data_IF_771153535846
#
_entry.id   IF_771153535846
#
_cell.length_a   1.000
_cell.length_b   1.000
_cell.length_c   1.000
_cell.angle_alpha   90.00
_cell.angle_beta   90.00
_cell.angle_gamma   90.00
#
_symmetry.space_group_name_H-M   'P 1'
#
loop_
_entity.id
_entity.type
_entity.pdbx_description
1 polymer ?
#
# COMPACT_ATOMS: atom_id res chain seq x y z
N UNK A 1 -3.26 -15.58 -0.63
CA UNK A 1 -4.52 -16.00 0.17
C UNK A 1 -5.57 -16.12 -0.83
N UNK A 2 -6.05 -16.26 -1.40
CA UNK A 2 -6.98 -17.25 -2.45
C UNK A 2 -6.69 -18.53 -2.43
N UNK A 3 -5.60 -18.93 -3.11
CA UNK A 3 -5.20 -20.57 -3.51
C UNK A 3 -4.64 -21.06 -1.66
N UNK A 4 -4.15 -19.99 -1.16
CA UNK A 4 -4.18 -20.67 0.54
C UNK A 4 -5.20 -21.11 1.42
N UNK A 5 -6.74 -20.11 1.13
CA UNK A 5 -7.62 -20.30 1.63
C UNK A 5 -8.80 -21.62 0.83
N UNK A 6 -8.28 -21.67 -0.46
CA UNK A 6 -9.34 -22.54 -1.67
C UNK A 6 -8.25 -24.04 -1.65
N UNK A 7 -6.81 -24.28 -1.55
CA UNK A 7 -6.59 -25.29 -2.20
C UNK A 7 -5.99 -26.23 -0.73
N UNK A 8 -5.84 -24.67 0.13
CA UNK A 8 -5.14 -25.91 1.53
C UNK A 8 -5.98 -25.64 3.05
N UNK A 9 -7.14 -24.91 2.46
CA UNK A 9 -8.32 -24.83 3.65
C UNK A 9 -7.62 -24.22 4.83
N UNK A 10 -6.69 -23.41 4.74
CA UNK A 10 -6.15 -22.50 5.89
C UNK A 10 -6.84 -21.53 6.32
N UNK A 11 -7.19 -21.17 7.94
CA UNK A 11 -7.92 -20.00 8.21
C UNK A 11 -7.32 -18.67 7.73
N UNK A 12 -8.53 -17.57 7.31
CA UNK A 12 -8.51 -16.44 6.65
C UNK A 12 -7.39 -15.86 7.02
N UNK A 13 -6.96 -15.29 9.00
CA UNK A 13 -5.45 -15.07 9.26
C UNK A 13 -4.39 -15.49 8.93
N UNK A 14 -4.25 -17.26 8.92
CA UNK A 14 -3.29 -17.44 8.43
C UNK A 14 -2.66 -17.44 6.98
N UNK A 15 -3.64 -17.64 5.99
CA UNK A 15 -3.77 -17.20 4.65
C UNK A 15 -3.28 -15.54 4.56
N UNK A 16 -3.51 -14.60 4.93
CA UNK A 16 -3.34 -13.48 5.16
C UNK A 16 -1.38 -13.38 5.71
N UNK A 17 -1.05 -13.81 6.66
CA UNK A 17 0.05 -14.38 6.97
C UNK A 17 1.47 -14.79 6.30
N UNK A 18 0.68 -15.73 5.79
CA UNK A 18 1.58 -16.79 4.91
C UNK A 18 2.17 -15.69 3.80
N UNK A 19 0.65 -14.88 3.26
CA UNK A 19 0.76 -14.19 2.10
C UNK A 19 1.57 -13.22 2.22
N UNK A 20 1.56 -12.37 3.50
CA UNK A 20 2.60 -11.33 3.92
C UNK A 20 4.12 -11.84 3.95
N UNK A 21 4.69 -12.95 4.63
CA UNK A 21 5.90 -13.44 4.41
C UNK A 21 6.07 -13.59 3.33
N UNK A 22 5.10 -14.31 2.18
CA UNK A 22 5.84 -14.41 0.39
C UNK A 22 6.13 -12.95 0.07
N UNK A 23 5.05 -12.13 0.23
CA UNK A 23 5.30 -10.98 -0.33
C UNK A 23 6.33 -9.83 -0.14
N UNK A 24 6.57 -10.30 1.21
CA UNK A 24 7.67 -9.82 2.07
C UNK A 24 9.11 -10.45 1.56
N UNK A 25 9.16 -11.73 1.09
CA UNK A 25 10.48 -11.82 0.48
C UNK A 25 10.63 -11.93 -0.70
N UNK A 26 9.26 -11.65 -1.30
CA UNK A 26 9.85 -10.98 -3.26
C UNK A 26 10.44 -10.02 -2.87
N UNK A 27 9.32 -8.98 -2.29
CA UNK A 27 10.01 -7.66 -2.30
C UNK A 27 11.35 -7.18 -1.91
N UNK A 28 12.09 -8.29 -0.94
CA UNK A 28 13.13 -8.48 -0.42
C UNK A 28 14.09 -8.63 -2.10
N UNK A 29 13.33 -9.76 -2.81
CA UNK A 29 14.36 -10.05 -3.83
C UNK A 29 14.45 -9.62 -5.00
N UNK A 30 13.22 -8.36 -5.16
CA UNK A 30 13.04 -7.29 -6.05
C UNK A 30 14.40 -6.01 -6.06
N UNK A 31 14.38 -6.07 -4.36
CA UNK A 31 15.12 -5.24 -4.03
C UNK A 31 16.70 -5.19 -4.33
N UNK A 32 17.18 -6.67 -3.80
CA UNK A 32 18.08 -6.92 -4.19
C UNK A 32 18.91 -7.44 -6.06
N UNK A 33 17.91 -8.12 -6.61
CA UNK A 33 18.39 -8.20 -8.09
C UNK A 33 17.99 -7.17 -8.81
N UNK A 34 17.32 -6.39 -8.66
CA UNK A 34 16.51 -5.00 -9.12
C UNK A 34 17.19 -3.87 -8.96
N UNK A 35 16.73 -3.53 -7.73
CA UNK A 35 17.02 -2.11 -7.45
C UNK A 35 18.14 -1.94 -6.59
N UNK A 36 19.16 -2.63 -5.91
CA UNK A 36 20.58 -2.39 -5.77
C UNK A 36 21.15 -2.59 -6.74
N UNK A 37 21.59 -2.83 -7.85
CA UNK A 37 22.10 -2.57 -8.69
C UNK A 37 22.35 -1.31 -9.77
N UNK A 38 20.72 -0.66 -9.06
CA UNK A 38 20.23 0.72 -9.91
C UNK A 38 20.53 1.51 -9.00
N UNK A 39 21.22 1.48 -8.10
CA UNK A 39 21.10 2.69 -7.15
C UNK A 39 22.46 3.70 -7.37
N UNK A 40 23.25 3.49 -8.29
CA UNK A 40 24.22 4.26 -8.74
C UNK A 40 23.85 5.25 -10.25
N UNK A 41 22.62 4.69 -11.07
CA UNK A 41 21.83 5.12 -12.03
C UNK A 41 21.18 6.44 -11.91
N UNK A 42 20.56 7.18 -12.71
CA UNK A 42 20.19 8.02 -12.82
C UNK A 42 18.18 8.01 -12.20
N UNK A 43 17.80 8.58 -11.25
CA UNK A 43 16.61 8.56 -10.56
C UNK A 43 15.82 7.94 -11.38
N UNK A 44 15.71 8.03 -12.79
CA UNK A 44 14.62 7.20 -13.54
C UNK A 44 14.56 5.90 -13.91
N UNK A 45 15.92 5.37 -13.97
CA UNK A 45 15.85 3.85 -13.96
C UNK A 45 15.34 3.09 -13.09
N UNK A 46 15.51 3.79 -11.60
CA UNK A 46 14.45 3.21 -10.61
C UNK A 46 12.90 3.17 -10.86
N UNK A 47 12.32 4.10 -11.37
CA UNK A 47 10.94 4.48 -12.17
C UNK A 47 10.84 3.09 -13.17
N UNK A 48 11.75 3.33 -14.33
CA UNK A 48 11.24 2.40 -14.88
C UNK A 48 11.81 1.27 -14.54
N UNK A 49 12.36 0.57 -14.06
CA UNK A 49 12.52 -0.90 -13.27
C UNK A 49 11.23 -1.21 -12.57
N UNK A 50 10.47 -0.19 -11.90
CA UNK A 50 9.59 -0.57 -11.47
C UNK A 50 8.29 -0.69 -12.16
N UNK A 51 8.08 0.16 -13.30
CA UNK A 51 7.23 -0.63 -14.03
C UNK A 51 7.08 -1.73 -14.54
N UNK A 52 8.50 -1.99 -15.19
CA UNK A 52 9.14 -3.32 -15.57
C UNK A 52 8.38 -4.73 -14.72
N UNK A 53 9.06 -4.40 -13.74
CA UNK A 53 8.55 -5.20 -12.00
C UNK A 53 7.13 -5.90 -11.99
N UNK A 54 6.75 -4.90 -12.36
CA UNK A 54 5.36 -5.16 -12.00
C UNK A 54 4.24 -5.56 -13.33
N UNK A 55 4.53 -5.18 -14.46
CA UNK A 55 4.36 -5.81 -15.55
C UNK A 55 5.03 -7.15 -16.06
N UNK A 56 6.08 -7.44 -15.43
CA UNK A 56 6.15 -8.98 -15.42
C UNK A 56 5.88 -9.66 -14.43
N UNK A 57 5.55 -8.96 -13.30
CA UNK A 57 4.81 -9.85 -12.22
C UNK A 57 3.34 -10.45 -12.71
N UNK A 58 2.51 -9.25 -13.37
CA UNK A 58 1.21 -9.39 -13.72
C UNK A 58 1.25 -10.36 -14.69
N UNK A 59 2.10 -10.34 -15.65
CA UNK A 59 2.14 -11.19 -16.79
C UNK A 59 2.55 -12.87 -16.27
N UNK A 60 3.60 -13.06 -15.47
CA UNK A 60 3.96 -14.62 -14.42
C UNK A 60 2.37 -14.83 -13.94
N UNK A 61 2.17 -14.03 -12.99
CA UNK A 61 0.04 -14.37 -12.54
C UNK A 61 -0.77 -14.51 -13.25
N UNK A 62 -0.72 -13.96 -14.75
CA UNK A 62 -1.54 -14.25 -15.78
C UNK A 62 -1.14 -15.56 -16.35
N UNK A 63 -0.22 -16.06 -16.72
CA UNK A 63 0.27 -17.10 -17.12
C UNK A 63 -0.04 -17.98 -16.49
N UNK A 64 0.44 -18.47 -14.88
CA UNK A 64 -0.06 -19.32 -14.35
C UNK A 64 -1.15 -19.61 -13.50
N UNK A 65 -2.23 -18.54 -13.86
CA UNK A 65 -3.23 -19.03 -13.13
C UNK A 65 -4.65 -18.17 -13.56
N UNK A 66 -4.45 -17.54 -14.76
CA UNK A 66 -5.09 -17.02 -15.95
C UNK A 66 -5.34 -15.04 -15.42
N UNK A 67 -6.32 -15.35 -16.22
CA UNK A 67 -6.88 -13.45 -16.46
C UNK A 67 -8.41 -13.52 -15.86
N UNK A 68 -8.80 -14.62 -15.01
CA UNK A 68 -10.14 -15.15 -14.43
C UNK A 68 -10.87 -13.95 -13.35
N UNK A 69 -11.50 -13.42 -12.46
CA UNK A 69 -12.35 -12.80 -11.88
C UNK A 69 -12.26 -13.88 -10.99
N UNK A 70 -11.94 -13.81 -9.54
CA UNK A 70 -11.68 -14.43 -8.46
C UNK A 70 -12.53 -13.94 -7.23
N UNK A 71 -13.60 -14.65 -6.80
CA UNK A 71 -14.16 -14.08 -5.34
C UNK A 71 -13.68 -14.87 -4.39
N UNK A 72 -12.94 -13.93 -3.21
CA UNK A 72 -12.71 -14.75 -1.57
C UNK A 72 -14.35 -14.91 -0.83
N UNK A 73 -14.69 -15.52 -0.47
CA UNK A 73 -15.31 -15.75 1.07
C UNK A 73 -15.30 -15.27 1.72
N UNK A 74 -16.10 -13.93 2.02
CA UNK A 74 -15.79 -13.49 3.00
C UNK A 74 -16.03 -14.45 4.16
N UNK A 75 -14.81 -14.49 5.43
CA UNK A 75 -15.25 -15.56 6.32
C UNK A 75 -16.28 -14.44 7.83
N UNK A 76 -16.85 -13.36 7.19
CA UNK A 76 -17.58 -12.68 8.01
C UNK A 76 -18.52 -12.48 7.54
N UNK A 77 -19.20 -13.37 7.25
CA UNK A 77 -20.93 -12.12 6.48
C UNK A 77 -22.06 -12.10 7.42
N UNK A 78 -21.77 -11.50 8.43
CA UNK A 78 -22.47 -10.86 9.74
C UNK A 78 -22.84 -9.98 9.33
N UNK A 79 -23.82 -9.26 9.46
CA UNK A 79 -24.84 -8.12 9.02
C UNK A 79 -24.71 -7.48 10.48
N UNK A 80 -23.92 -6.62 10.70
CA UNK A 80 -23.98 -5.72 12.37
C UNK A 80 -24.90 -4.36 12.47
N UNK A 81 -26.01 -4.90 13.43
CA UNK A 81 -26.78 -3.81 12.95
C UNK A 81 -26.44 -2.76 14.25
N UNK A 82 -25.85 -1.76 14.13
CA UNK A 82 -25.20 -0.61 15.37
C UNK A 82 -26.49 0.72 14.48
N UNK A 83 -27.18 0.85 15.87
CA UNK A 83 -27.96 2.13 15.99
C UNK A 83 -28.84 2.24 14.66
N UNK A 84 -29.30 1.49 13.94
CA UNK A 84 -30.04 1.75 12.91
C UNK A 84 -29.31 1.54 11.50
N UNK A 85 -28.05 1.56 11.85
CA UNK A 85 -26.85 1.43 10.69
C UNK A 85 -26.50 -0.54 9.90
N UNK A 86 -26.96 -0.39 9.02
CA UNK A 86 -26.39 -2.07 8.47
C UNK A 86 -25.03 -2.13 7.84
N UNK A 87 -23.99 -2.56 8.71
CA UNK A 87 -22.70 -2.88 8.29
C UNK A 87 -22.30 -4.28 8.26
N UNK A 88 -22.32 -4.43 6.80
CA UNK A 88 -20.80 -5.37 6.86
C UNK A 88 -20.10 -5.98 7.89
N UNK A 89 -19.77 -7.06 8.59
CA UNK A 89 -18.49 -7.23 9.55
C UNK A 89 -16.98 -6.85 9.16
N UNK A 90 -17.20 -7.21 7.63
CA UNK A 90 -15.92 -7.68 6.84
C UNK A 90 -15.65 -5.99 6.76
N UNK A 91 -16.30 -4.88 6.22
CA UNK A 91 -16.04 -3.50 6.49
C UNK A 91 -15.80 -2.69 7.32
N UNK A 92 -16.04 -3.48 8.67
CA UNK A 92 -15.58 -2.81 10.11
C UNK A 92 -14.30 -3.61 10.35
N UNK A 93 -13.91 -4.76 9.96
CA UNK A 93 -12.75 -5.62 10.40
C UNK A 93 -11.67 -4.66 9.05
N UNK A 94 -11.77 -4.19 7.88
CA UNK A 94 -11.04 -3.31 7.42
C UNK A 94 -10.75 -2.20 8.17
N UNK A 95 -11.45 -1.38 8.43
CA UNK A 95 -11.31 0.01 8.92
C UNK A 95 -10.77 -0.49 10.52
N UNK A 96 -10.73 -1.13 11.46
CA UNK A 96 -10.07 -1.33 12.96
C UNK A 96 -8.86 -1.81 11.67
N UNK A 97 -8.62 -2.47 11.24
CA UNK A 97 -7.47 -3.68 10.46
C UNK A 97 -6.41 -2.60 10.13
N UNK A 98 -7.20 -1.49 9.10
CA UNK A 98 -6.35 -0.52 8.72
C UNK A 98 -5.68 0.57 9.60
N UNK A 99 -6.29 1.04 10.53
CA UNK A 99 -6.01 1.80 11.80
C UNK A 99 -5.52 1.11 12.90
N UNK A 100 -4.98 -0.38 12.81
CA UNK A 100 -4.51 -1.02 13.31
C UNK A 100 -2.86 -0.95 12.73
N UNK A 101 -2.86 -1.61 11.56
CA UNK A 101 -1.44 -1.67 10.73
C UNK A 101 -0.79 0.20 10.37
N UNK A 102 -1.48 0.64 10.43
CA UNK A 102 -1.21 2.28 10.15
C UNK A 102 -0.22 2.38 11.87
N UNK A 103 -1.22 2.34 12.80
CA UNK A 103 -0.55 2.58 13.96
C UNK A 103 0.94 1.87 14.58
N UNK A 104 0.79 0.39 14.19
CA UNK A 104 1.63 -0.38 14.34
C UNK A 104 2.95 -0.03 13.26
N UNK A 105 2.81 0.98 12.00
CA UNK A 105 3.88 1.38 11.74
C UNK A 105 4.36 2.14 12.46
N UNK A 106 3.46 3.37 12.44
CA UNK A 106 3.80 4.55 13.10
C UNK A 106 4.61 4.03 14.50
N UNK A 107 4.24 2.72 15.54
CA UNK A 107 4.91 2.95 16.40
C UNK A 107 6.27 2.11 16.37
N UNK A 108 6.56 1.38 15.03
CA UNK A 108 7.58 1.45 14.90
C UNK A 108 8.72 1.80 14.59
N UNK A 109 8.36 2.49 13.42
CA UNK A 109 9.07 3.57 12.99
C UNK A 109 9.75 4.71 14.47
N UNK A 110 8.74 4.82 15.07
CA UNK A 110 9.15 6.04 16.59
C UNK A 110 9.40 5.00 17.50
N UNK A 111 9.59 4.28 17.59
CA UNK A 111 9.83 3.25 19.20
C UNK A 111 11.15 2.14 18.51
N UNK A 112 11.77 2.13 17.69
CA UNK A 112 12.18 0.92 17.13
C UNK A 112 13.70 1.39 16.76
N UNK A 113 14.79 1.07 16.95
CA UNK A 113 16.50 1.35 16.51
C UNK A 113 16.04 0.97 14.80
N UNK A 114 15.42 -0.12 14.13
CA UNK A 114 16.08 0.10 12.52
C UNK A 114 14.15 0.88 12.40
N UNK A 115 13.16 1.12 12.62
CA UNK A 115 12.53 2.62 12.75
C UNK A 115 13.22 3.48 12.25
N UNK A 116 14.51 3.87 13.49
CA UNK A 116 14.99 5.15 13.67
C UNK A 116 16.35 5.03 12.34
N UNK A 117 16.56 4.11 12.28
CA UNK A 117 17.43 4.04 10.83
C UNK A 117 16.59 4.29 9.60
N UNK A 118 15.30 4.00 8.92
CA UNK A 118 14.48 4.47 7.93
C UNK A 118 14.58 5.61 7.95
N UNK A 119 14.04 6.63 9.41
CA UNK A 119 13.39 7.98 9.13
C UNK A 119 14.84 8.69 9.00
N UNK A 120 16.14 8.59 9.57
CA UNK A 120 17.31 9.15 9.40
C UNK A 120 17.46 8.96 7.75
N UNK A 121 17.83 7.91 7.16
CA UNK A 121 18.16 7.46 5.89
C UNK A 121 17.13 8.50 4.73
N UNK A 122 16.17 8.48 5.46
CA UNK A 122 15.09 9.08 3.99
C UNK A 122 14.81 10.67 4.67
N UNK A 123 15.48 11.27 5.39
CA UNK A 123 15.97 12.47 5.68
C UNK A 123 17.19 13.12 5.13
N UNK A 124 18.21 12.10 5.35
CA UNK A 124 19.68 12.72 4.89
C UNK A 124 20.66 11.47 4.84
N UNK A 125 20.47 11.32 3.64
CA UNK A 125 21.47 9.61 3.37
C UNK A 125 22.68 10.01 3.49
N UNK A 126 23.09 11.24 2.98
CA UNK A 126 24.92 11.30 3.52
C UNK A 126 25.17 11.25 5.00
N UNK A 127 24.25 12.16 5.70
CA UNK A 127 24.57 12.06 6.92
C UNK A 127 24.42 10.28 7.43
N UNK A 128 23.36 10.35 6.85
CA UNK A 128 23.38 8.36 7.91
C UNK A 128 24.26 7.82 7.45
N UNK A 129 25.22 7.74 6.50
CA UNK A 129 26.38 7.00 5.94
C UNK A 129 27.57 7.52 6.65
N UNK A 130 27.53 8.87 6.75
CA UNK A 130 28.53 9.19 7.84
C UNK A 130 28.53 8.79 9.75
N UNK A 131 27.33 8.77 10.01
CA UNK A 131 27.20 7.76 11.18
C UNK A 131 27.11 5.96 11.44
N UNK A 132 27.40 5.79 10.38
CA UNK A 132 27.80 3.99 10.55
C UNK A 132 26.85 3.24 9.45
N UNK A 133 24.95 4.07 8.86
CA UNK A 133 23.86 3.33 8.81
C UNK A 133 24.19 2.40 7.58
N UNK A 134 23.78 1.04 7.46
CA UNK A 134 23.99 0.53 6.41
C UNK A 134 22.87 0.40 5.59
N UNK A 135 23.21 1.41 4.09
CA UNK A 135 21.65 1.82 3.44
C UNK A 135 21.49 0.34 2.81
N UNK A 136 22.16 -0.81 2.86
CA UNK A 136 21.63 -1.98 2.08
C UNK A 136 20.79 -2.88 3.36
N UNK A 137 21.11 -2.66 4.15
CA UNK A 137 20.20 -2.80 5.77
C UNK A 137 18.88 -2.51 5.40
N UNK A 138 18.69 -1.28 5.24
CA UNK A 138 17.53 -0.25 5.76
C UNK A 138 16.63 -0.77 4.59
N UNK A 139 17.25 -0.51 3.35
CA UNK A 139 16.32 -0.95 2.02
C UNK A 139 15.56 -2.08 2.15
N UNK A 140 16.60 -3.48 2.35
CA UNK A 140 15.87 -4.77 2.42
C UNK A 140 14.92 -4.63 3.49
N UNK A 141 15.40 -4.22 4.55
CA UNK A 141 14.03 -4.09 5.92
C UNK A 141 12.87 -3.07 5.38
N UNK A 142 13.16 -1.47 4.69
CA UNK A 142 11.87 -1.26 4.12
C UNK A 142 10.94 -1.92 3.07
N UNK A 143 11.66 -2.38 2.00
CA UNK A 143 10.93 -3.30 1.18
C UNK A 143 10.45 -4.45 1.98
N UNK A 144 10.76 -5.47 2.72
CA UNK A 144 10.46 -6.48 3.71
C UNK A 144 8.58 -5.84 3.60
N UNK A 145 8.75 -4.29 5.09
CA UNK A 145 8.28 -4.32 5.47
C UNK A 145 6.89 -3.73 4.98
N UNK A 146 7.74 -2.65 3.71
CA UNK A 146 6.08 -2.35 3.05
C UNK A 146 5.58 -3.34 2.14
N UNK A 147 6.06 -4.50 1.25
CA UNK A 147 5.63 -5.70 0.88
C UNK A 147 4.67 -6.59 1.46
N UNK A 148 5.28 -6.73 3.16
CA UNK A 148 3.99 -7.84 3.89
C UNK A 148 2.92 -6.41 4.18
N UNK A 149 3.16 -5.01 4.97
CA UNK A 149 1.90 -4.16 4.59
C UNK A 149 0.70 -4.34 3.70
N UNK A 150 2.06 -4.07 2.45
CA UNK A 150 0.77 -4.27 0.94
C UNK A 150 -0.33 -5.64 0.68
N UNK A 151 0.39 -6.70 1.19
CA UNK A 151 0.02 -8.31 1.10
C UNK A 151 -1.29 -8.44 2.19
N UNK A 152 -0.76 -7.45 3.94
CA UNK A 152 -2.36 -7.52 4.38
C UNK A 152 -3.08 -7.03 4.08
N UNK A 153 -3.04 -5.90 3.57
CA UNK A 153 -4.08 -4.69 2.97
C UNK A 153 -4.64 -5.60 1.97
N UNK A 154 -4.25 -5.85 0.90
CA UNK A 154 -4.60 -7.14 -0.06
C UNK A 154 -5.48 -8.16 0.47
N UNK A 155 -5.16 -8.53 1.38
CA UNK A 155 -5.97 -9.91 2.09
C UNK A 155 -7.46 -9.17 3.14
N UNK A 156 -6.90 -8.49 3.36
CA UNK A 156 -7.87 -7.59 4.26
C UNK A 156 -8.95 -6.87 2.95
N UNK A 157 -8.68 -6.58 1.69
CA UNK A 157 -9.29 -5.69 1.00
C UNK A 157 -10.06 -6.59 0.23
N UNK A 158 -9.34 -8.13 -0.08
CA UNK A 158 -9.64 -8.92 -0.87
C UNK A 158 -11.72 -9.50 -1.21
N UNK A 159 -11.57 -9.98 0.47
CA UNK A 159 -13.05 -10.03 0.51
C UNK A 159 -14.29 -9.08 -0.56
N UNK A 160 -13.80 -8.19 -0.01
CA UNK A 160 -14.83 -6.89 -0.39
C UNK A 160 -14.84 -7.06 -2.11
N UNK A 161 -13.76 -7.25 -2.78
CA UNK A 161 -13.50 -6.86 -4.02
C UNK A 161 -13.24 -8.36 -4.98
N UNK A 162 -13.17 -7.91 -6.48
CA UNK A 162 -12.84 -8.86 -7.37
C UNK A 162 -11.40 -9.04 -7.13
N UNK A 163 -10.43 -10.09 -7.24
CA UNK A 163 -9.58 -10.68 -7.57
C UNK A 163 -8.91 -10.68 -9.09
N UNK A 164 -8.39 -10.13 -9.76
CA UNK A 164 -8.32 -9.95 -10.73
C UNK A 164 -7.01 -9.90 -11.24
N UNK A 165 -5.62 -10.38 -12.28
CA UNK A 165 -3.86 -9.55 -11.80
C UNK A 165 -3.86 -7.92 -12.60
N UNK A 166 -4.93 -7.53 -12.73
CA UNK A 166 -4.82 -6.02 -13.48
C UNK A 166 -4.75 -5.21 -12.05
N UNK A 167 -5.73 -5.94 -11.18
CA UNK A 167 -6.40 -4.85 -9.93
C UNK A 167 -5.17 -4.23 -9.65
N UNK A 168 -4.15 -4.47 -9.33
CA UNK A 168 -2.90 -3.96 -8.49
C UNK A 168 -2.98 -2.05 -9.62
N UNK A 169 -2.79 -1.93 -10.97
CA UNK A 169 -3.06 -0.77 -11.40
C UNK A 169 -3.56 0.55 -11.04
N UNK A 170 -4.99 0.31 -10.31
CA UNK A 170 -5.71 1.12 -9.92
C UNK A 170 -5.42 1.59 -8.70
N UNK A 171 -5.01 0.76 -7.81
CA UNK A 171 -4.72 0.84 -6.38
C UNK A 171 -3.42 1.87 -6.55
N UNK A 172 -2.29 1.23 -7.19
CA UNK A 172 -1.22 2.10 -7.64
C UNK A 172 -1.04 3.46 -7.70
N UNK A 173 -2.24 3.69 -8.84
CA UNK A 173 -2.26 5.45 -8.74
C UNK A 173 -2.91 5.55 -8.11
N UNK A 174 -4.28 5.51 -7.17
CA UNK A 174 -4.60 5.83 -6.24
C UNK A 174 -3.23 6.18 -4.42
N UNK A 175 -2.72 5.01 -4.29
CA UNK A 175 -1.58 5.37 -3.52
C UNK A 175 -0.80 6.45 -3.94
N UNK A 176 -0.38 6.57 -5.27
CA UNK A 176 0.11 7.83 -5.70
C UNK A 176 -0.12 8.92 -5.60
N UNK A 177 -1.20 9.22 -6.10
CA UNK A 177 -2.35 10.28 -5.72
C UNK A 177 -2.51 10.62 -4.02
N UNK A 178 -2.59 9.82 -3.05
CA UNK A 178 -2.20 9.84 -1.71
C UNK A 178 -1.00 10.19 -0.97
N UNK A 179 0.13 9.54 -1.58
CA UNK A 179 1.51 10.04 -1.29
C UNK A 179 1.86 11.17 -1.58
N UNK A 180 1.43 11.46 -3.06
CA UNK A 180 1.28 13.07 -3.19
C UNK A 180 0.47 14.14 -2.78
N UNK A 181 -0.56 13.79 -2.38
CA UNK A 181 -1.45 14.64 -1.58
C UNK A 181 -0.95 14.95 -0.15
N UNK A 182 -0.72 13.63 0.61
CA UNK A 182 -0.11 13.75 1.90
C UNK A 182 1.19 14.35 2.06
N UNK A 183 2.09 14.77 1.16
CA UNK A 183 3.33 14.74 1.17
C UNK A 183 4.31 13.53 1.09
N UNK A 184 5.51 13.42 0.16
CA UNK A 184 6.59 12.39 -0.09
C UNK A 184 6.83 12.50 1.04
N UNK A 185 7.22 11.10 2.06
CA UNK A 185 8.17 10.95 3.33
C UNK A 185 7.50 11.83 4.74
N UNK A 186 5.60 11.73 4.51
CA UNK A 186 4.95 12.20 5.97
C UNK A 186 3.76 11.30 5.72
N UNK A 187 4.59 10.39 6.92
CA UNK A 187 3.43 8.98 7.10
C UNK A 187 2.01 9.45 7.86
N UNK A 188 1.93 10.92 8.70
CA UNK A 188 0.72 10.97 9.17
C UNK A 188 0.03 11.88 8.01
N UNK A 189 0.98 12.50 6.74
CA UNK A 189 0.58 12.80 5.76
C UNK A 189 -0.18 11.88 4.45
N UNK A 190 0.05 10.82 4.50
CA UNK A 190 -0.40 9.65 3.89
C UNK A 190 -1.53 9.40 4.28
N UNK A 191 -1.61 8.93 5.85
CA UNK A 191 -2.91 8.92 6.44
C UNK A 191 -3.91 9.79 5.95
N UNK A 192 -3.77 11.15 6.11
CA UNK A 192 -4.49 11.77 6.34
C UNK A 192 -4.89 12.01 4.84
N UNK A 193 -4.13 11.86 4.20
CA UNK A 193 -4.41 12.00 2.56
C UNK A 193 -5.13 10.92 2.22
N UNK A 194 -5.07 9.49 2.33
CA UNK A 194 -5.62 8.26 2.32
C UNK A 194 -7.18 8.90 2.77
N UNK A 195 -7.38 9.13 4.05
CA UNK A 195 -8.78 9.72 4.78
C UNK A 195 -9.76 10.40 3.62
N UNK A 196 -8.86 11.30 3.50
CA UNK A 196 -9.58 12.31 2.70
C UNK A 196 -10.02 12.26 0.69
N UNK A 197 -8.86 11.24 0.33
CA UNK A 197 -9.46 10.03 -0.70
C UNK A 197 -10.51 9.88 -0.81
N UNK A 198 -10.48 8.23 0.60
CA UNK A 198 -11.31 8.02 0.80
C UNK A 198 -12.97 8.38 0.83
N UNK A 199 -13.19 9.56 1.95
CA UNK A 199 -13.94 10.18 2.01
C UNK A 199 -14.55 11.11 0.82
N UNK A 200 -14.03 11.41 0.11
CA UNK A 200 -14.34 12.29 -1.52
C UNK A 200 -14.66 11.03 -2.43
N UNK A 201 -14.33 9.82 -2.28
CA UNK A 201 -15.13 8.88 -3.57
C UNK A 201 -15.99 8.43 -2.66
N UNK A 202 -16.67 8.10 -1.47
CA UNK A 202 -17.47 7.90 -1.26
C UNK A 202 -18.43 8.44 -1.09
N UNK A 203 -18.41 10.16 -0.98
CA UNK A 203 -19.17 11.27 -1.09
C UNK A 203 -19.76 11.52 -2.87
N UNK A 204 -18.64 11.16 -3.52
CA UNK A 204 -19.07 11.11 -5.14
C UNK A 204 -19.39 9.89 -5.83
N UNK A 205 -19.32 8.57 -4.83
CA UNK A 205 -20.11 7.94 -5.40
C UNK A 205 -21.26 7.59 -5.37
N UNK A 206 -21.69 8.42 -3.91
CA UNK A 206 -23.23 8.54 -3.57
C UNK A 206 -23.43 9.28 -4.17
N UNK A 207 -23.09 10.65 -4.57
CA UNK A 207 -23.79 11.88 -4.88
C UNK A 207 -24.06 11.94 -6.64
N UNK A 208 -23.05 11.47 -7.00
CA UNK A 208 -22.82 11.90 -8.48
C UNK A 208 -22.99 10.51 -9.22
N UNK A 209 -22.05 9.52 -9.50
CA UNK A 209 -22.35 8.15 -9.92
C UNK A 209 -21.17 6.91 -9.53
N UNK A 210 -21.23 6.06 -9.13
CA UNK A 210 -20.09 5.06 -8.48
C UNK A 210 -18.90 4.69 -9.83
N UNK A 211 -19.50 5.04 -10.89
CA UNK A 211 -18.18 5.23 -12.26
C UNK A 211 -17.48 6.73 -12.43
N UNK A 212 -17.59 7.66 -11.73
CA UNK A 212 -16.59 8.56 -11.50
C UNK A 212 -16.22 8.84 -10.32
N UNK A 213 -16.20 7.64 -9.18
CA UNK A 213 -15.65 7.84 -7.80
C UNK A 213 -13.99 7.89 -8.14
N UNK A 214 -13.13 6.85 -9.25
CA UNK A 214 -11.77 7.33 -9.37
C UNK A 214 -11.29 8.46 -10.08
N UNK A 215 -12.79 9.32 -10.50
CA UNK A 215 -12.01 10.48 -11.74
C UNK A 215 -12.30 11.44 -10.19
N UNK A 216 -12.45 11.78 -9.32
CA UNK A 216 -12.46 12.55 -8.29
C UNK A 216 -11.70 12.24 -7.61
N UNK A 217 -10.76 11.31 -7.38
CA UNK A 217 -9.12 11.09 -6.66
C UNK A 217 -8.43 11.81 -7.17
N UNK A 218 -8.68 11.64 -8.67
CA UNK A 218 -7.63 12.90 -10.17
C UNK A 218 -7.95 14.41 -9.90
N UNK A 219 -8.89 14.63 -9.87
CA UNK A 219 -9.14 16.14 -9.32
C UNK A 219 -9.19 16.82 -8.60
N UNK A 220 -8.91 16.02 -7.40
CA UNK A 220 -8.79 16.67 -5.92
C UNK A 220 -7.22 16.66 -5.75
N UNK A 221 -6.61 15.94 -6.62
CA UNK A 221 -5.30 15.58 -6.61
C UNK A 221 -4.83 17.00 -7.37
N UNK A 222 -5.62 17.53 -8.89
CA UNK A 222 -4.62 18.69 -9.38
C UNK A 222 -5.48 20.02 -8.71
N UNK A 223 -6.58 20.24 -7.94
CA UNK A 223 -7.01 21.07 -7.05
C UNK A 223 -5.93 21.36 -6.32
N UNK A 224 -5.43 19.93 -5.18
CA UNK A 224 -4.55 20.31 -3.88
C UNK A 224 -3.32 20.83 -4.62
N UNK A 225 -2.74 20.10 -5.84
CA UNK A 225 -1.51 20.39 -6.09
C UNK A 225 -1.19 21.79 -6.55
N UNK A 226 -2.30 22.33 -7.00
CA UNK A 226 -2.23 23.72 -7.74
C UNK A 226 -2.22 24.76 -6.54
N UNK A 227 -2.87 24.68 -5.47
CA UNK A 227 -3.20 25.13 -4.43
C UNK A 227 -1.82 25.05 -3.31
N UNK A 228 -1.30 23.81 -3.35
CA UNK A 228 0.13 23.37 -2.41
C UNK A 228 0.38 22.45 -3.74
N UNK A 229 1.96 22.87 -3.52
CA UNK A 229 2.52 22.11 -4.76
C UNK A 229 3.82 21.08 -4.22
N UNK A 230 3.69 20.72 -3.06
CA UNK A 230 4.48 20.41 -1.81
C UNK A 230 3.67 19.09 -1.26
N UNK A 231 2.25 19.06 -1.46
CA UNK A 231 1.55 17.95 -0.28
C UNK A 231 1.03 18.98 1.07
N UNK A 232 0.31 18.27 1.40
CA UNK A 232 -0.57 19.15 2.80
C UNK A 232 0.24 19.37 3.71
N UNK A 233 1.19 17.85 4.00
CA UNK A 233 1.92 17.97 5.42
C UNK A 233 3.35 18.33 5.26
N UNK A 234 3.81 18.57 4.01
CA UNK A 234 5.20 18.15 3.71
C UNK A 234 5.74 19.87 4.82
N UNK A 235 6.27 19.54 5.49
CA UNK A 235 7.15 20.81 5.84
C UNK A 235 8.38 21.09 5.28
N UNK A 236 8.12 22.25 4.64
CA UNK A 236 8.86 23.35 3.77
C UNK A 236 10.44 22.65 3.89
N UNK A 237 11.59 22.05 3.59
CA UNK A 237 12.52 22.08 3.69
C UNK A 237 13.41 23.85 3.04
N UNK A 238 13.04 24.66 4.48
CA UNK A 238 13.87 25.43 4.11
C UNK A 238 15.20 25.25 3.97
#
# INVERSE_FOLDING_TARGET
CYFTMSDLGLNYWVAIAAAAVVVAALSVICERLVFHPLRHAPPIHDKIAAIGILLFLEAVVQMYWGADFRRIASPYNQILDIGGLTLPAQRLLIIVGAFSLMGALHLYLKKTMTGATIVAMAQNREGAFLVGIDANRVAMMTFAIAGALAAVAAGLFAPINLVYPAMGHLVLLKAFVIIILGGMGSIPGAIIGGLIIGFSEALGGFYLSSTYKDVIAFVLLVVILSIKPTGLFTKGVR
#
